data_IF_729171573406
#
_entry.id   IF_729171573406
#
_cell.length_a   1.000
_cell.length_b   1.000
_cell.length_c   1.000
_cell.angle_alpha   90.00
_cell.angle_beta   90.00
_cell.angle_gamma   90.00
#
_symmetry.space_group_name_H-M   'P 1'
#
loop_
_entity.id
_entity.type
_entity.pdbx_description
1 polymer ?
#
# COMPACT_ATOMS: atom_id res chain seq x y z
N UNK A 1 8.24 -6.28 1.50
CA UNK A 1 7.66 -5.17 2.64
C UNK A 1 8.47 -6.65 3.74
N UNK A 2 7.46 -7.82 4.05
CA UNK A 2 8.07 -8.91 5.28
C UNK A 2 8.63 -9.42 5.01
N UNK A 3 9.62 -9.64 3.48
CA UNK A 3 11.14 -10.23 3.21
C UNK A 3 12.45 -9.09 3.82
N UNK A 4 11.85 -7.80 3.24
CA UNK A 4 12.86 -6.64 3.91
C UNK A 4 12.92 -6.84 5.60
N UNK A 5 11.74 -6.61 5.98
CA UNK A 5 11.52 -6.97 7.92
C UNK A 5 12.58 -8.07 8.41
N UNK A 6 12.22 -9.55 7.87
CA UNK A 6 12.30 -10.69 8.34
C UNK A 6 13.89 -10.38 8.12
N UNK A 7 14.42 -10.02 7.14
CA UNK A 7 15.71 -9.83 6.44
C UNK A 7 16.75 -9.13 7.58
N UNK A 8 16.33 -7.76 8.12
CA UNK A 8 16.48 -7.10 9.07
C UNK A 8 16.77 -7.43 10.32
N UNK A 9 15.63 -8.05 10.91
CA UNK A 9 15.74 -8.88 12.03
C UNK A 9 16.70 -9.64 12.05
N UNK A 10 16.66 -10.83 11.03
CA UNK A 10 17.96 -11.24 11.36
C UNK A 10 18.97 -11.23 11.44
N UNK A 11 19.21 -9.96 10.01
CA UNK A 11 20.39 -9.43 10.42
C UNK A 11 21.25 -8.72 11.45
N UNK A 12 19.81 -7.97 12.44
CA UNK A 12 20.15 -6.91 13.36
C UNK A 12 21.02 -8.36 14.90
N UNK A 13 20.17 -9.45 14.76
CA UNK A 13 19.74 -10.89 15.57
C UNK A 13 21.21 -11.65 15.28
N UNK A 14 22.00 -11.70 13.92
CA UNK A 14 23.48 -12.50 13.76
C UNK A 14 24.36 -11.15 14.45
N UNK A 15 23.92 -9.27 14.34
CA UNK A 15 25.28 -8.44 14.57
C UNK A 15 25.06 -8.72 16.24
N UNK A 16 24.21 -8.25 16.69
CA UNK A 16 24.82 -8.44 18.28
C UNK A 16 25.10 -9.65 18.28
N UNK A 17 24.75 -10.98 18.21
CA UNK A 17 25.08 -12.83 18.69
C UNK A 17 26.48 -12.39 17.95
N UNK A 18 26.97 -11.61 17.17
CA UNK A 18 28.61 -11.88 16.57
C UNK A 18 29.38 -10.58 17.25
N UNK A 19 28.82 -9.11 17.68
CA UNK A 19 29.04 -8.44 18.68
C UNK A 19 29.25 -8.91 20.39
N UNK A 20 28.04 -10.01 20.97
CA UNK A 20 28.53 -10.14 22.16
C UNK A 20 29.55 -11.06 22.18
N UNK A 21 29.67 -12.06 20.78
CA UNK A 21 30.79 -13.30 20.96
C UNK A 21 32.09 -12.81 20.90
N UNK A 22 31.84 -11.23 20.42
CA UNK A 22 33.22 -10.71 20.07
C UNK A 22 34.02 -9.87 21.22
N UNK A 23 33.07 -9.10 21.78
CA UNK A 23 33.12 -8.47 23.13
C UNK A 23 33.86 -9.72 24.62
N UNK A 24 32.83 -10.70 24.58
CA UNK A 24 33.31 -11.66 25.21
C UNK A 24 34.59 -12.34 25.11
N UNK A 25 34.95 -12.81 24.00
CA UNK A 25 36.26 -13.32 23.62
C UNK A 25 37.29 -12.37 23.59
N UNK A 26 37.06 -10.99 23.40
CA UNK A 26 38.45 -9.92 23.81
C UNK A 26 38.12 -9.79 24.98
N UNK A 27 37.13 -9.85 26.07
CA UNK A 27 37.30 -9.59 27.60
C UNK A 27 38.21 -10.51 28.22
N UNK A 28 37.97 -12.30 27.78
CA UNK A 28 38.50 -13.04 28.47
C UNK A 28 39.87 -13.24 27.79
N UNK A 29 40.28 -12.64 26.72
CA UNK A 29 41.58 -12.35 26.10
C UNK A 29 42.31 -11.90 26.92
N UNK A 30 41.55 -10.49 27.26
CA UNK A 30 42.44 -9.32 28.54
C UNK A 30 42.71 -10.01 29.85
N UNK A 31 41.77 -10.76 30.41
CA UNK A 31 41.48 -11.31 31.62
C UNK A 31 42.45 -12.16 31.80
N UNK A 32 42.92 -12.85 30.68
CA UNK A 32 44.09 -14.05 30.54
C UNK A 32 44.98 -13.43 30.42
N UNK A 33 45.21 -12.54 29.83
CA UNK A 33 46.86 -11.91 29.64
C UNK A 33 47.71 -11.21 31.22
N UNK A 34 46.12 -10.41 31.69
CA UNK A 34 46.53 -9.88 33.17
C UNK A 34 46.63 -10.71 34.76
N UNK A 35 45.96 -12.03 34.40
CA UNK A 35 46.30 -13.45 35.09
C UNK A 35 47.94 -13.65 35.11
N UNK A 36 47.94 -13.61 33.80
CA UNK A 36 49.50 -14.45 33.38
C UNK A 36 50.73 -13.33 34.02
N UNK A 37 50.62 -12.07 34.06
CA UNK A 37 51.38 -10.79 34.89
C UNK A 37 51.65 -11.25 36.01
N UNK A 38 50.86 -11.85 36.69
CA UNK A 38 50.49 -11.92 38.04
C UNK A 38 51.64 -13.24 39.07
N UNK A 39 51.25 -14.25 37.91
CA UNK A 39 51.96 -15.74 38.53
C UNK A 39 53.55 -16.09 37.83
N UNK A 40 54.16 -15.19 37.31
CA UNK A 40 55.06 -15.58 37.00
C UNK A 40 56.29 -16.14 38.09
N UNK A 41 57.00 -16.01 39.00
CA UNK A 41 58.01 -16.71 40.06
C UNK A 41 57.45 -17.85 40.38
N UNK A 42 56.93 -18.65 40.31
CA UNK A 42 57.27 -19.97 41.01
C UNK A 42 57.22 -21.11 40.47
N UNK A 43 56.68 -20.96 38.86
CA UNK A 43 57.34 -22.10 37.88
C UNK A 43 59.28 -22.00 37.33
N UNK A 44 59.53 -20.72 37.11
CA UNK A 44 61.12 -20.37 37.36
C UNK A 44 61.54 -21.23 38.12
N UNK A 45 61.53 -21.04 39.54
CA UNK A 45 61.84 -21.19 40.97
C UNK A 45 62.25 -22.74 41.44
N UNK A 46 60.63 -23.40 41.07
CA UNK A 46 60.82 -25.08 41.20
C UNK A 46 61.41 -25.96 40.18
N UNK A 47 61.64 -25.30 38.53
CA UNK A 47 62.51 -25.98 37.27
C UNK A 47 63.42 -25.73 38.25
N UNK A 48 64.51 -24.46 38.80
CA UNK A 48 65.72 -24.35 38.64
C UNK A 48 66.10 -25.67 40.35
N UNK A 49 64.97 -25.58 41.44
CA UNK A 49 65.14 -26.40 42.40
C UNK A 49 65.17 -27.71 42.10
N UNK A 50 64.63 -28.44 41.22
CA UNK A 50 64.29 -29.87 40.48
C UNK A 50 65.64 -30.27 39.48
N UNK A 51 66.36 -28.93 39.31
CA UNK A 51 67.24 -29.52 38.18
C UNK A 51 68.61 -28.96 39.32
N UNK A 52 68.78 -28.40 40.14
CA UNK A 52 69.82 -28.22 41.15
C UNK A 52 69.70 -29.49 42.09
N UNK A 53 68.52 -30.19 42.16
CA UNK A 53 68.49 -31.56 43.35
C UNK A 53 68.39 -32.78 42.76
N UNK A 54 68.15 -32.78 41.23
CA UNK A 54 67.95 -34.06 40.61
C UNK A 54 68.98 -34.18 38.65
N UNK A 55 69.76 -33.07 38.69
CA UNK A 55 70.43 -32.66 37.39
C UNK A 55 69.21 -32.75 35.96
N UNK A 56 69.46 -33.34 34.45
CA UNK A 56 68.61 -33.17 33.88
C UNK A 56 67.49 -34.50 34.33
N UNK A 57 67.87 -35.29 35.14
CA UNK A 57 66.83 -36.18 35.08
C UNK A 57 65.91 -36.02 35.94
N UNK A 58 66.18 -35.20 37.31
CA UNK A 58 65.23 -34.46 37.99
C UNK A 58 64.17 -33.20 37.26
N UNK A 59 64.60 -32.61 36.73
CA UNK A 59 64.17 -31.56 35.99
C UNK A 59 62.73 -31.90 34.93
N UNK A 60 63.50 -33.37 34.14
CA UNK A 60 62.61 -34.12 33.25
C UNK A 60 61.46 -35.05 34.19
N UNK A 61 61.62 -35.06 35.14
CA UNK A 61 60.42 -36.17 36.25
C UNK A 61 59.75 -34.65 36.73
N UNK A 62 60.24 -33.35 37.40
CA UNK A 62 59.27 -32.59 37.60
C UNK A 62 58.77 -32.23 36.59
N UNK A 63 59.17 -31.80 35.01
CA UNK A 63 58.52 -31.33 33.90
C UNK A 63 57.08 -32.31 33.84
N UNK A 64 57.60 -33.73 33.34
CA UNK A 64 56.03 -34.58 33.12
C UNK A 64 55.21 -34.83 34.64
N UNK A 65 55.73 -34.31 35.79
CA UNK A 65 54.67 -34.56 36.61
C UNK A 65 53.90 -32.88 36.78
N UNK A 66 54.25 -32.09 36.19
CA UNK A 66 53.63 -30.69 36.77
C UNK A 66 52.84 -30.30 34.83
N UNK A 67 53.27 -31.58 33.91
CA UNK A 67 52.65 -31.07 32.68
C UNK A 67 50.79 -30.93 32.59
N UNK A 68 50.32 -31.39 33.93
CA UNK A 68 49.01 -31.86 33.92
C UNK A 68 48.51 -30.63 35.34
N UNK A 69 49.29 -30.22 36.00
CA UNK A 69 48.65 -29.32 36.90
C UNK A 69 48.80 -28.14 36.31
N UNK A 70 48.85 -27.48 35.23
CA UNK A 70 49.27 -26.13 34.48
C UNK A 70 47.89 -26.52 33.32
N UNK A 71 46.89 -26.91 33.75
CA UNK A 71 45.68 -27.44 33.08
C UNK A 71 45.33 -26.15 31.59
N UNK A 72 46.11 -25.07 31.47
CA UNK A 72 45.78 -24.20 30.63
C UNK A 72 46.63 -23.47 30.00
N UNK A 73 48.37 -24.22 30.34
CA UNK A 73 49.48 -23.93 29.83
C UNK A 73 50.36 -25.39 29.16
N UNK A 74 51.04 -24.96 28.22
CA UNK A 74 52.35 -25.61 27.61
C UNK A 74 53.07 -25.09 27.94
N UNK A 75 53.90 -25.89 28.67
CA UNK A 75 55.14 -25.38 29.30
C UNK A 75 56.46 -26.37 28.80
N UNK A 76 57.40 -25.69 27.92
CA UNK A 76 58.49 -26.36 27.38
C UNK A 76 59.87 -25.54 28.14
N UNK A 77 60.24 -26.87 28.06
CA UNK A 77 62.16 -26.54 28.84
C UNK A 77 62.75 -26.67 27.58
N UNK A 78 63.50 -25.75 26.54
CA UNK A 78 64.03 -25.83 25.52
C UNK A 78 65.74 -25.46 25.72
N UNK A 79 66.46 -26.77 25.23
CA UNK A 79 68.13 -26.91 25.42
C UNK A 79 68.50 -26.27 24.65
N UNK A 80 69.55 -25.88 24.86
CA UNK A 80 70.52 -25.19 23.90
C UNK A 80 70.98 -24.97 22.41
N UNK A 81 70.08 -26.56 22.15
CA UNK A 81 70.01 -27.36 20.40
C UNK A 81 68.33 -26.63 20.02
N UNK A 82 67.75 -26.25 20.61
CA UNK A 82 66.33 -25.70 20.34
C UNK A 82 65.43 -27.15 20.18
N UNK A 83 65.65 -28.05 21.16
CA UNK A 83 64.37 -28.90 21.34
C UNK A 83 63.88 -29.14 22.90
N UNK A 84 62.72 -29.20 22.39
CA UNK A 84 62.33 -29.53 24.02
C UNK A 84 62.67 -30.90 24.98
N UNK A 85 63.12 -30.82 25.81
CA UNK A 85 63.52 -31.98 26.89
C UNK A 85 62.83 -32.78 26.89
N UNK A 86 61.45 -33.13 26.39
CA UNK A 86 60.35 -34.24 26.62
C UNK A 86 60.32 -34.71 25.25
N UNK A 87 61.24 -33.84 24.57
CA UNK A 87 61.28 -34.10 23.11
C UNK A 87 60.14 -34.13 21.84
N UNK A 88 59.07 -33.51 22.70
CA UNK A 88 57.69 -32.76 22.23
C UNK A 88 58.11 -31.41 20.81
N UNK A 89 57.20 -31.90 19.70
CA UNK A 89 57.08 -30.29 18.68
C UNK A 89 57.08 -29.42 19.21
N UNK A 90 57.47 -28.41 19.19
CA UNK A 90 56.79 -27.05 19.76
C UNK A 90 56.00 -26.44 18.79
N UNK A 91 55.16 -26.28 19.46
CA UNK A 91 53.83 -25.45 18.98
C UNK A 91 54.20 -24.11 17.97
N UNK A 92 53.68 -23.56 16.36
CA UNK A 92 53.80 -22.60 16.28
C UNK A 92 54.12 -21.06 17.34
N UNK A 93 53.47 -21.37 18.32
CA UNK A 93 53.28 -19.98 18.97
C UNK A 93 54.62 -20.01 19.92
N UNK A 94 55.13 -21.68 20.14
CA UNK A 94 56.32 -21.48 20.88
C UNK A 94 57.56 -21.13 20.31
N UNK A 95 57.14 -21.85 18.83
CA UNK A 95 58.90 -21.55 18.33
C UNK A 95 58.62 -20.23 17.93
N UNK A 96 57.74 -19.11 17.64
CA UNK A 96 57.94 -17.55 17.60
C UNK A 96 58.22 -16.94 18.55
N UNK A 97 57.98 -17.71 20.06
CA UNK A 97 58.26 -16.47 21.27
C UNK A 97 60.33 -17.28 21.13
N UNK A 98 60.41 -18.39 20.82
CA UNK A 98 61.24 -18.65 21.07
C UNK A 98 62.70 -18.01 19.94
N UNK A 99 62.42 -17.68 18.85
CA UNK A 99 62.95 -16.57 18.11
C UNK A 99 62.90 -15.23 18.01
N UNK A 100 62.09 -15.25 19.09
CA UNK A 100 61.86 -13.53 19.47
C UNK A 100 62.33 -13.19 20.73
N UNK A 101 62.76 -14.39 21.98
CA UNK A 101 63.94 -14.31 23.27
C UNK A 101 65.64 -13.94 22.50
N UNK A 102 65.62 -15.07 21.21
CA UNK A 102 67.26 -15.34 20.57
C UNK A 102 67.29 -14.33 19.70
N UNK A 103 66.61 -13.35 18.76
CA UNK A 103 66.59 -12.41 18.17
C UNK A 103 66.82 -10.89 18.95
N UNK A 104 66.75 -10.79 20.51
CA UNK A 104 66.84 -9.91 21.17
C UNK A 104 68.55 -9.77 22.14
N UNK A 105 68.94 -11.02 22.10
CA UNK A 105 70.41 -11.52 22.73
C UNK A 105 71.20 -11.49 21.55
N UNK A 106 71.13 -11.33 20.65
CA UNK A 106 72.09 -11.04 19.41
C UNK A 106 72.26 -9.09 19.25
N UNK A 107 71.28 -8.22 20.15
CA UNK A 107 70.98 -6.96 19.60
C UNK A 107 71.86 -6.48 20.49
N UNK A 108 72.75 -6.16 20.66
CA UNK A 108 74.00 -5.35 22.31
C UNK A 108 73.12 -4.17 22.55
N UNK A 109 73.83 -3.71 24.10
CA UNK A 109 73.26 -2.43 24.86
C UNK A 109 73.28 -1.59 24.28
N UNK A 110 72.89 -0.50 23.18
CA UNK A 110 72.52 0.64 22.69
C UNK A 110 71.47 0.74 21.68
N UNK A 111 70.70 1.04 22.74
CA UNK A 111 69.27 2.84 22.09
C UNK A 111 69.16 3.08 22.87
N UNK A 112 69.40 3.99 24.02
CA UNK A 112 68.14 5.12 24.35
C UNK A 112 66.86 5.37 23.98
N UNK A 113 66.23 5.30 23.93
CA UNK A 113 64.34 5.72 23.53
C UNK A 113 64.72 7.45 23.53
N UNK A 114 63.88 7.78 22.13
CA UNK A 114 64.20 9.48 22.43
C UNK A 114 63.24 9.82 23.70
N UNK A 115 63.56 10.98 24.30
CA UNK A 115 62.89 11.58 24.92
C UNK A 115 61.14 11.90 24.20
N UNK A 116 60.42 11.70 24.86
CA UNK A 116 58.96 12.12 24.32
C UNK A 116 57.97 11.38 24.26
N UNK A 117 58.35 10.00 24.44
CA UNK A 117 57.33 8.64 23.89
C UNK A 117 56.56 8.37 25.52
N UNK A 118 55.12 8.70 25.24
CA UNK A 118 54.07 8.34 26.61
C UNK A 118 54.57 7.30 26.77
N UNK A 119 54.84 7.13 28.64
CA UNK A 119 54.56 6.05 29.46
C UNK A 119 53.95 5.00 29.27
N UNK A 120 54.33 3.84 28.58
CA UNK A 120 53.54 2.46 27.84
C UNK A 120 54.17 1.59 29.45
N UNK A 121 52.98 1.61 30.20
CA UNK A 121 53.20 0.80 31.23
C UNK A 121 53.76 -0.36 31.00
N UNK A 122 54.38 -1.10 29.41
CA UNK A 122 54.20 -2.36 29.61
C UNK A 122 56.01 -2.65 29.05
N UNK A 123 56.85 -2.53 30.25
CA UNK A 123 58.40 -3.43 29.61
C UNK A 123 58.24 -4.85 29.85
N UNK A 124 57.97 -5.40 28.59
CA UNK A 124 58.49 -7.03 28.31
C UNK A 124 59.54 -7.55 29.12
N UNK A 125 59.44 -8.70 29.59
CA UNK A 125 60.99 -9.01 30.27
C UNK A 125 61.20 -9.31 28.97
N UNK A 126 62.94 -8.92 28.59
CA UNK A 126 63.40 -8.90 27.66
C UNK A 126 64.07 -9.78 27.70
N UNK A 127 63.84 -10.99 28.61
CA UNK A 127 64.76 -12.20 28.19
C UNK A 127 64.02 -13.37 29.14
N UNK A 128 63.94 -14.48 27.95
CA UNK A 128 63.15 -16.14 28.78
C UNK A 128 63.85 -16.20 30.58
N UNK A 129 63.31 -16.33 31.15
CA UNK A 129 63.66 -17.27 32.06
C UNK A 129 64.76 -18.72 31.81
N UNK A 130 65.97 -18.23 32.36
CA UNK A 130 67.03 -19.35 32.18
C UNK A 130 67.45 -20.14 33.11
N UNK A 131 67.70 -20.90 32.67
CA UNK A 131 68.03 -21.99 34.17
C UNK A 131 69.13 -22.73 33.96
N UNK A 132 70.41 -22.47 34.52
CA UNK A 132 71.71 -23.08 34.30
C UNK A 132 72.20 -24.30 35.08
N UNK A 133 72.36 -25.43 34.28
CA UNK A 133 72.94 -26.68 34.68
C UNK A 133 74.16 -26.44 35.48
N UNK A 134 74.77 -27.68 36.24
CA UNK A 134 76.28 -27.47 36.99
C UNK A 134 76.60 -28.06 35.93
N UNK A 135 76.58 -28.34 34.47
CA UNK A 135 77.78 -28.07 33.50
C UNK A 135 77.49 -27.02 33.05
N UNK A 136 77.01 -26.37 33.67
CA UNK A 136 77.08 -24.80 32.58
C UNK A 136 76.23 -24.77 31.43
N UNK A 137 75.36 -25.57 31.23
CA UNK A 137 74.48 -26.08 30.13
C UNK A 137 73.17 -25.20 30.60
N UNK A 138 72.60 -24.22 29.54
CA UNK A 138 71.29 -23.30 29.86
C UNK A 138 70.28 -23.77 29.18
N UNK A 139 69.05 -23.84 30.15
CA UNK A 139 67.49 -24.37 29.57
C UNK A 139 66.58 -22.97 29.54
N UNK A 140 66.16 -23.08 28.45
CA UNK A 140 64.79 -21.73 28.40
C UNK A 140 63.84 -22.02 28.46
N UNK A 141 62.94 -21.42 29.43
CA UNK A 141 61.52 -21.84 30.03
C UNK A 141 60.45 -21.18 28.94
N UNK A 142 60.04 -22.02 28.49
CA UNK A 142 58.92 -21.05 27.14
C UNK A 142 57.30 -21.80 28.23
N UNK A 143 56.69 -20.74 28.64
CA UNK A 143 54.99 -21.20 29.07
C UNK A 143 54.34 -20.12 27.73
N UNK A 144 53.63 -21.26 27.06
CA UNK A 144 52.57 -20.95 26.16
C UNK A 144 51.20 -20.61 26.50
N UNK A 145 51.06 -19.89 26.46
CA UNK A 145 49.10 -20.09 26.71
C UNK A 145 48.44 -20.64 25.77
N UNK A 146 47.57 -21.87 26.35
CA UNK A 146 46.18 -22.35 25.12
C UNK A 146 45.64 -21.19 25.38
N UNK A 147 44.91 -20.90 24.19
CA UNK A 147 43.75 -19.96 23.96
C UNK A 147 42.41 -20.53 24.50
N UNK A 148 42.37 -19.50 25.00
CA UNK A 148 40.69 -20.24 25.82
C UNK A 148 39.89 -20.12 24.32
N UNK A 149 39.56 -21.76 24.63
CA UNK A 149 38.12 -22.22 23.18
C UNK A 149 36.59 -21.28 23.74
N UNK A 150 36.47 -21.10 22.84
CA UNK A 150 35.13 -19.98 23.22
C UNK A 150 33.95 -20.48 24.18
N UNK A 151 33.90 -21.72 23.76
CA UNK A 151 33.41 -22.67 24.58
C UNK A 151 33.22 -22.66 26.33
N UNK A 152 34.94 -22.29 26.55
CA UNK A 152 35.11 -21.88 27.94
C UNK A 152 35.14 -20.44 28.25
N UNK A 153 34.65 -19.75 27.20
CA UNK A 153 34.54 -18.40 27.61
C UNK A 153 33.08 -17.85 27.71
N UNK A 154 32.34 -18.58 26.80
CA UNK A 154 30.96 -18.65 27.07
C UNK A 154 30.54 -19.85 28.20
N UNK A 155 31.37 -20.33 28.81
CA UNK A 155 30.81 -21.01 30.29
C UNK A 155 30.89 -20.22 31.76
N UNK A 156 31.61 -18.88 31.51
CA UNK A 156 31.80 -18.17 32.72
C UNK A 156 30.17 -17.71 33.11
N UNK A 157 29.87 -17.35 34.54
CA UNK A 157 28.24 -17.12 34.62
C UNK A 157 27.93 -15.35 34.58
N UNK A 158 28.75 -14.46 34.11
CA UNK A 158 28.27 -13.07 33.51
C UNK A 158 27.83 -12.89 32.20
N UNK A 159 28.54 -13.59 31.37
CA UNK A 159 28.27 -13.33 30.23
C UNK A 159 27.07 -13.98 29.12
N UNK A 160 26.50 -14.82 30.07
CA UNK A 160 25.05 -15.29 29.27
C UNK A 160 23.82 -14.48 29.78
N UNK A 161 24.15 -14.25 31.04
CA UNK A 161 22.92 -12.76 31.61
C UNK A 161 23.63 -11.52 31.06
N UNK A 162 24.27 -11.23 30.34
CA UNK A 162 24.35 -9.99 29.30
C UNK A 162 23.87 -10.10 27.98
N UNK A 163 23.97 -11.41 27.12
CA UNK A 163 23.99 -11.77 25.83
C UNK A 163 22.11 -11.93 26.09
N UNK A 164 21.43 -12.44 27.37
CA UNK A 164 20.21 -12.27 27.93
C UNK A 164 19.05 -10.80 27.55
N UNK A 165 19.92 -10.14 29.30
CA UNK A 165 19.48 -8.33 28.55
C UNK A 165 19.73 -7.73 27.24
N UNK A 166 20.57 -8.07 26.43
CA UNK A 166 20.64 -7.25 25.38
C UNK A 166 19.56 -7.86 24.62
N UNK A 167 19.36 -9.13 24.25
CA UNK A 167 18.47 -9.98 23.52
C UNK A 167 16.86 -8.98 23.96
N UNK A 168 17.00 -9.14 25.46
CA UNK A 168 15.67 -8.87 25.81
C UNK A 168 15.15 -7.49 25.41
N UNK A 169 16.07 -6.81 25.76
CA UNK A 169 15.89 -5.06 24.95
C UNK A 169 16.08 -4.84 23.42
N UNK A 170 16.50 -5.60 22.64
CA UNK A 170 16.31 -5.79 21.35
C UNK A 170 15.28 -6.25 20.82
N UNK A 171 14.59 -7.45 21.31
CA UNK A 171 13.07 -7.69 20.76
C UNK A 171 12.27 -6.62 21.60
N UNK A 172 12.35 -6.53 22.82
CA UNK A 172 11.38 -5.54 23.10
C UNK A 172 11.09 -4.17 22.32
N UNK A 173 12.20 -4.05 21.86
CA UNK A 173 12.12 -2.46 20.84
C UNK A 173 11.78 -3.08 19.53
N UNK A 174 11.93 -4.06 19.12
CA UNK A 174 11.61 -4.76 17.95
C UNK A 174 10.11 -4.88 17.76
N UNK A 175 9.74 -5.23 18.86
CA UNK A 175 8.17 -5.70 19.17
C UNK A 175 7.51 -4.80 18.81
N UNK A 176 8.22 -3.75 19.48
CA UNK A 176 6.98 -1.81 19.53
C UNK A 176 7.36 -1.59 18.49
N UNK A 177 8.14 -1.61 17.70
CA UNK A 177 8.54 -1.09 16.77
C UNK A 177 7.36 -1.60 15.59
N UNK A 178 7.67 -3.00 15.75
CA UNK A 178 7.17 -4.07 14.41
C UNK A 178 5.11 -3.59 15.01
N UNK A 179 5.20 -3.73 16.49
CA UNK A 179 3.31 -3.21 16.60
C UNK A 179 2.98 -1.82 16.53
N UNK A 180 3.84 -0.72 16.61
CA UNK A 180 3.67 0.47 15.94
C UNK A 180 3.38 0.97 14.11
N UNK A 181 4.12 0.02 13.41
CA UNK A 181 4.79 -0.09 12.25
C UNK A 181 3.26 -0.79 11.70
N UNK A 182 3.17 -1.87 11.98
CA UNK A 182 1.96 -3.17 11.35
C UNK A 182 0.56 -2.55 11.74
N UNK A 183 0.61 -3.21 13.28
CA UNK A 183 -0.77 -3.43 14.26
C UNK A 183 -1.33 -2.26 14.49
N UNK A 184 -0.85 -1.45 14.42
CA UNK A 184 -1.66 0.25 14.28
C UNK A 184 -2.19 0.73 13.38
N UNK A 185 -1.91 0.50 11.73
CA UNK A 185 -2.25 0.81 10.64
C UNK A 185 -3.40 -0.23 10.23
N UNK A 186 -3.08 -1.53 10.58
CA UNK A 186 -4.02 -2.82 10.45
C UNK A 186 -5.12 -2.25 11.13
N UNK A 187 -5.57 -2.37 12.54
CA UNK A 187 -6.24 -2.18 13.31
C UNK A 187 -7.22 -0.20 12.53
N UNK A 188 -6.76 0.46 12.63
CA UNK A 188 -6.97 1.42 11.65
C UNK A 188 -7.93 1.40 10.36
N UNK A 189 -7.44 0.56 9.71
CA UNK A 189 -8.38 -0.02 8.47
C UNK A 189 -9.54 -0.52 8.78
N UNK A 190 -9.01 -2.03 10.44
CA UNK A 190 -10.31 -2.41 10.74
C UNK A 190 -11.58 -1.35 11.32
N UNK A 191 -10.90 -0.83 12.00
CA UNK A 191 -12.12 0.40 13.09
C UNK A 191 -12.74 0.97 11.50
N UNK A 192 -12.40 1.63 10.38
CA UNK A 192 -12.62 1.76 9.37
C UNK A 192 -13.75 1.25 8.44
N UNK A 193 -13.30 -0.09 8.57
CA UNK A 193 -14.65 -1.23 7.96
C UNK A 193 -15.32 -1.63 8.94
N UNK A 194 -15.34 -1.48 10.13
CA UNK A 194 -16.66 -1.42 10.73
C UNK A 194 -17.28 -0.05 10.73
N UNK A 195 -16.68 0.62 10.27
CA UNK A 195 -17.52 2.34 10.38
C UNK A 195 -18.29 2.24 9.19
N UNK A 196 -17.71 1.55 7.88
CA UNK A 196 -18.33 1.41 7.18
C UNK A 196 -19.78 0.39 7.08
N UNK A 197 -19.46 -0.24 8.01
CA UNK A 197 -20.39 -1.35 7.98
C UNK A 197 -21.37 -0.84 8.73
N UNK A 198 -21.40 -0.01 9.74
CA UNK A 198 -22.30 0.81 10.89
C UNK A 198 -22.50 1.89 9.90
N UNK A 199 -22.52 2.07 8.35
CA UNK A 199 -22.85 3.33 7.22
C UNK A 199 -22.51 4.80 8.10
N UNK A 200 -21.67 4.93 9.84
CA UNK A 200 -20.64 6.28 9.28
C UNK A 200 -19.30 6.15 8.50
N UNK A 201 -19.46 7.05 7.31
CA UNK A 201 -18.57 6.71 6.14
C UNK A 201 -17.77 8.10 6.56
N UNK A 202 -17.56 9.09 7.36
CA UNK A 202 -17.12 10.25 7.26
C UNK A 202 -15.53 10.05 8.16
N UNK A 203 -15.24 8.73 8.35
CA UNK A 203 -13.35 8.68 9.33
C UNK A 203 -12.74 8.21 7.87
N UNK A 204 -11.78 8.65 8.28
CA UNK A 204 -10.81 9.06 7.07
C UNK A 204 -9.47 7.92 7.61
N UNK A 205 -9.40 7.10 7.18
CA UNK A 205 -8.35 5.92 7.14
C UNK A 205 -6.71 6.55 6.78
N UNK A 206 -6.58 7.30 5.94
CA UNK A 206 -5.54 7.66 5.84
C UNK A 206 -4.89 8.79 6.73
N UNK A 207 -6.01 9.58 7.46
CA UNK A 207 -5.29 11.09 8.50
C UNK A 207 -4.59 10.60 9.37
N UNK A 208 -3.94 9.05 9.50
CA UNK A 208 -2.63 8.66 10.42
C UNK A 208 -1.67 8.30 10.14
N UNK A 209 -1.69 8.20 8.26
CA UNK A 209 -0.32 7.78 7.61
C UNK A 209 0.26 8.44 6.97
N UNK A 210 0.15 10.02 7.08
CA UNK A 210 0.45 11.14 6.30
C UNK A 210 2.54 10.70 6.06
N UNK A 211 2.71 11.13 5.34
CA UNK A 211 4.80 11.02 5.39
C UNK A 211 4.58 9.34 4.81
N UNK A 212 3.60 8.36 5.00
CA UNK A 212 4.13 7.13 4.40
C UNK A 212 4.36 6.78 2.98
N UNK A 213 4.65 6.18 2.42
CA UNK A 213 4.79 5.71 0.99
C UNK A 213 5.12 4.42 0.88
N UNK A 214 4.36 3.81 1.71
CA UNK A 214 4.36 2.32 2.07
C UNK A 214 2.95 1.50 0.89
N UNK A 215 2.47 0.10 1.07
CA UNK A 215 1.74 -0.46 0.36
C UNK A 215 0.66 -0.34 1.63
N UNK A 216 0.92 -0.19 3.27
CA UNK A 216 -0.23 -0.39 4.04
C UNK A 216 -0.93 1.95 3.35
N UNK A 217 -0.20 2.88 3.02
CA UNK A 217 -0.48 3.69 2.72
C UNK A 217 -1.64 4.00 1.56
N UNK A 218 -1.17 2.98 0.68
CA UNK A 218 -1.68 2.84 -0.66
C UNK A 218 -3.34 2.58 -0.18
N UNK A 219 -3.12 1.38 0.52
CA UNK A 219 -4.14 0.88 0.86
C UNK A 219 -5.16 1.72 1.51
N UNK A 220 -4.76 2.65 2.48
CA UNK A 220 -5.59 3.05 2.87
C UNK A 220 -6.27 4.34 2.49
N UNK A 221 -5.40 5.18 0.99
CA UNK A 221 -6.46 5.62 0.53
C UNK A 221 -7.21 5.17 -0.53
N UNK A 222 -7.10 3.79 -1.28
CA UNK A 222 -8.00 3.42 -1.44
C UNK A 222 -9.09 2.61 -0.86
N UNK A 223 -8.73 2.14 0.33
CA UNK A 223 -10.06 2.68 1.14
C UNK A 223 -10.77 3.98 1.43
N UNK A 224 -10.44 4.81 1.28
CA UNK A 224 -10.95 6.10 1.52
C UNK A 224 -11.52 6.81 -0.14
N UNK A 225 -11.00 6.17 -0.54
CA UNK A 225 -11.47 6.22 -2.02
C UNK A 225 -12.65 5.48 -2.25
N UNK A 226 -13.10 4.34 -1.83
CA UNK A 226 -13.72 3.55 -1.90
C UNK A 226 -15.33 4.25 -0.62
N UNK A 227 -14.66 4.22 0.52
CA UNK A 227 -15.82 4.90 1.34
C UNK A 227 -16.24 6.62 0.85
N UNK A 228 -15.28 6.98 0.03
CA UNK A 228 -16.42 8.27 -0.60
C UNK A 228 -17.35 8.09 -1.71
N UNK A 229 -16.79 7.00 -2.69
CA UNK A 229 -17.75 6.33 -3.64
C UNK A 229 -19.29 5.56 -3.08
N UNK A 230 -18.85 5.32 -2.03
CA UNK A 230 -20.20 4.34 -1.54
C UNK A 230 -20.99 5.58 -0.96
N UNK A 231 -20.19 7.04 -0.27
CA UNK A 231 -20.94 7.73 0.62
C UNK A 231 -21.92 8.62 -0.83
N UNK A 232 -21.54 9.03 -2.07
CA UNK A 232 -21.48 9.52 -2.99
C UNK A 232 -23.00 8.79 -3.00
N UNK A 233 -22.88 7.47 -3.73
CA UNK A 233 -24.00 6.63 -4.09
C UNK A 233 -25.20 6.56 -2.84
N UNK A 234 -25.17 6.59 -1.97
CA UNK A 234 -26.19 6.64 -1.45
C UNK A 234 -26.94 7.98 -1.01
N UNK A 235 -25.73 8.65 -1.21
CA UNK A 235 -26.32 10.15 -1.10
C UNK A 235 -27.70 10.53 -2.16
N UNK A 236 -26.82 10.33 -2.90
CA UNK A 236 -27.89 9.61 -4.82
C UNK A 236 -28.53 8.91 -4.93
N UNK A 237 -29.00 7.89 -3.93
CA UNK A 237 -30.32 7.07 -3.91
C UNK A 237 -30.86 7.97 -3.38
N UNK A 238 -30.71 8.09 -2.05
CA UNK A 238 -31.49 9.14 -0.79
C UNK A 238 -32.26 9.80 -1.61
N UNK A 239 -31.44 10.95 -1.87
CA UNK A 239 -31.60 12.15 -3.22
C UNK A 239 -32.71 11.64 -4.01
N UNK A 240 -32.61 11.04 -4.93
CA UNK A 240 -33.43 10.45 -5.81
C UNK A 240 -35.05 9.93 -5.04
N UNK A 241 -34.62 9.28 -4.21
CA UNK A 241 -36.23 8.86 -3.33
C UNK A 241 -37.32 9.57 -2.91
N UNK A 242 -36.15 10.79 -2.24
CA UNK A 242 -37.01 12.64 -1.92
C UNK A 242 -37.78 13.06 -2.66
N UNK A 243 -36.84 13.26 -4.11
CA UNK A 243 -37.52 13.60 -5.39
C UNK A 243 -38.00 13.34 -6.05
N UNK A 244 -38.42 11.23 -6.40
CA UNK A 244 -39.73 11.35 -6.54
C UNK A 244 -40.96 11.03 -6.08
N UNK A 245 -40.30 11.42 -4.43
CA UNK A 245 -41.78 11.18 -3.22
C UNK A 245 -42.48 12.58 -3.28
N UNK A 246 -41.42 13.78 -3.73
CA UNK A 246 -42.55 15.29 -4.44
C UNK A 246 -42.95 14.95 -5.46
N UNK A 247 -42.31 14.53 -6.68
CA UNK A 247 -42.98 14.36 -7.99
C UNK A 247 -43.72 13.39 -8.15
N UNK A 248 -43.94 12.94 -7.15
CA UNK A 248 -45.55 11.76 -7.11
C UNK A 248 -46.48 12.97 -6.20
N UNK A 249 -46.35 13.43 -5.32
CA UNK A 249 -47.28 14.44 -4.66
C UNK A 249 -48.39 15.34 -5.31
N UNK A 250 -47.47 16.24 -6.06
CA UNK A 250 -47.94 16.83 -7.04
C UNK A 250 -49.46 16.32 -7.61
N UNK A 251 -49.32 15.34 -9.12
CA UNK A 251 -49.83 14.80 -9.50
C UNK A 251 -51.31 14.15 -8.79
N UNK A 252 -50.52 13.77 -7.66
CA UNK A 252 -51.67 12.94 -6.83
C UNK A 252 -52.57 14.30 -6.30
N UNK A 253 -52.16 15.84 -5.37
CA UNK A 253 -52.88 16.85 -5.13
C UNK A 253 -53.92 16.91 -5.90
N UNK A 254 -53.35 17.27 -7.47
CA UNK A 254 -54.27 17.59 -8.24
C UNK A 254 -55.11 16.59 -9.01
N UNK A 255 -55.22 15.61 -8.86
CA UNK A 255 -56.23 14.28 -9.26
C UNK A 255 -57.38 14.70 -7.91
N UNK A 256 -56.90 14.74 -6.59
CA UNK A 256 -57.49 14.72 -5.54
C UNK A 256 -58.39 16.28 -5.82
N UNK A 257 -58.23 17.25 -6.14
CA UNK A 257 -59.06 18.41 -6.42
C UNK A 257 -59.64 18.27 -7.59
N UNK A 258 -59.17 17.69 -8.66
CA UNK A 258 -60.08 17.32 -10.23
C UNK A 258 -61.54 16.33 -9.68
N UNK A 259 -61.17 15.72 -8.70
CA UNK A 259 -61.88 14.63 -8.02
C UNK A 259 -63.35 15.49 -7.21
N UNK A 260 -62.46 16.14 -6.41
CA UNK A 260 -63.34 17.16 -5.40
C UNK A 260 -64.29 18.14 -6.16
N UNK A 261 -63.64 18.89 -7.43
CA UNK A 261 -64.31 19.46 -8.54
C UNK A 261 -65.44 19.00 -9.43
N UNK A 262 -65.14 17.69 -9.92
CA UNK A 262 -66.17 16.76 -10.36
C UNK A 262 -67.48 16.17 -9.64
N UNK A 263 -67.21 16.31 -8.54
CA UNK A 263 -68.53 16.16 -7.31
C UNK A 263 -69.16 17.65 -7.39
N UNK A 264 -68.66 18.62 -6.84
CA UNK A 264 -69.42 19.64 -6.69
C UNK A 264 -69.93 19.64 -8.01
N UNK A 265 -69.21 20.30 -8.92
CA UNK A 265 -70.14 20.97 -10.37
C UNK A 265 -70.17 19.68 -11.31
N UNK A 266 -71.34 19.39 -11.43
CA UNK A 266 -72.21 18.38 -12.21
C UNK A 266 -71.78 18.32 -13.90
N UNK A 267 -72.12 20.08 -14.11
CA UNK A 267 -72.31 20.31 -15.47
C UNK A 267 -70.38 20.11 -16.28
N UNK A 268 -69.34 20.26 -15.49
CA UNK A 268 -67.97 20.37 -15.68
C UNK A 268 -67.39 18.93 -15.67
N UNK A 269 -68.29 18.03 -14.85
CA UNK A 269 -67.10 16.85 -14.62
C UNK A 269 -66.94 15.81 -15.63
N UNK A 270 -67.04 16.38 -16.95
CA UNK A 270 -66.28 15.45 -18.30
C UNK A 270 -64.73 15.73 -18.45
N UNK A 271 -64.66 17.14 -18.06
CA UNK A 271 -63.65 18.29 -18.15
C UNK A 271 -62.48 18.17 -17.41
N UNK A 272 -63.08 17.74 -16.01
CA UNK A 272 -62.74 17.29 -15.06
C UNK A 272 -62.13 15.83 -14.71
N UNK A 273 -62.62 14.24 -15.43
CA UNK A 273 -62.55 13.37 -16.06
C UNK A 273 -61.33 12.96 -16.84
N UNK A 274 -61.63 13.89 -17.84
CA UNK A 274 -59.86 14.32 -18.75
C UNK A 274 -58.98 14.75 -18.28
N UNK A 275 -58.70 15.44 -17.34
CA UNK A 275 -57.83 16.33 -16.23
C UNK A 275 -57.26 15.07 -15.72
N UNK A 276 -58.56 14.00 -14.49
CA UNK A 276 -57.75 13.24 -14.26
C UNK A 276 -56.99 11.94 -15.01
N UNK A 277 -57.89 11.71 -16.30
CA UNK A 277 -56.60 10.76 -17.22
C UNK A 277 -55.72 11.18 -17.55
N UNK A 278 -55.80 11.97 -17.59
CA UNK A 278 -54.04 13.06 -18.37
C UNK A 278 -53.23 12.95 -16.87
N UNK A 279 -53.43 13.02 -15.64
CA UNK A 279 -52.91 13.17 -14.26
C UNK A 279 -52.47 11.50 -14.34
N UNK A 280 -53.30 10.60 -14.48
CA UNK A 280 -52.72 9.39 -14.35
C UNK A 280 -51.99 8.79 -15.17
N UNK A 281 -52.49 9.07 -16.84
CA UNK A 281 -51.33 8.83 -17.99
C UNK A 281 -49.91 9.25 -17.86
N UNK A 282 -49.81 10.16 -16.77
CA UNK A 282 -48.41 10.95 -16.75
C UNK A 282 -47.99 10.26 -15.45
N UNK A 283 -48.64 10.12 -14.06
CA UNK A 283 -48.12 9.03 -13.10
C UNK A 283 -47.96 8.14 -13.87
N UNK A 284 -48.49 7.19 -14.07
CA UNK A 284 -48.06 6.01 -14.98
C UNK A 284 -46.16 5.95 -15.75
N UNK A 285 -46.34 6.91 -16.66
CA UNK A 285 -44.94 7.43 -17.52
C UNK A 285 -43.70 8.02 -16.52
N UNK A 286 -44.02 8.46 -15.78
CA UNK A 286 -42.80 8.72 -14.47
C UNK A 286 -42.65 7.40 -13.69
N UNK A 287 -43.91 6.80 -13.30
CA UNK A 287 -43.57 5.50 -12.68
C UNK A 287 -42.47 4.40 -13.54
N UNK A 288 -43.12 4.34 -14.73
CA UNK A 288 -42.55 3.79 -15.69
C UNK A 288 -40.60 4.06 -15.72
N UNK A 289 -40.56 5.18 -15.58
CA UNK A 289 -39.42 6.01 -16.44
C UNK A 289 -38.17 5.99 -14.77
N UNK A 290 -38.83 6.18 -13.63
CA UNK A 290 -38.20 5.35 -12.42
C UNK A 290 -37.82 4.47 -12.23
N UNK A 291 -38.91 3.27 -12.94
CA UNK A 291 -38.22 1.87 -12.91
C UNK A 291 -37.29 1.55 -13.80
N UNK A 292 -37.27 1.91 -15.50
CA UNK A 292 -36.27 2.25 -16.12
C UNK A 292 -34.90 2.77 -15.56
N UNK A 293 -34.95 3.76 -14.66
CA UNK A 293 -33.13 4.16 -14.15
C UNK A 293 -33.16 3.44 -13.40
N UNK A 294 -34.13 2.76 -12.16
CA UNK A 294 -33.89 2.01 -10.66
C UNK A 294 -32.67 0.40 -11.78
N UNK A 295 -33.57 -0.30 -12.90
CA UNK A 295 -32.85 -1.29 -13.20
C UNK A 295 -31.35 -1.12 -13.93
N UNK A 296 -31.50 0.41 -14.54
CA UNK A 296 -30.09 0.46 -15.13
C UNK A 296 -28.99 1.36 -13.92
N UNK A 297 -29.63 1.43 -13.10
CA UNK A 297 -28.28 1.58 -12.06
C UNK A 297 -27.92 0.29 -10.83
N UNK A 298 -29.51 -0.33 -11.62
CA UNK A 298 -28.26 -2.02 -10.45
C UNK A 298 -27.06 -2.68 -11.15
N UNK A 299 -26.21 -3.23 -10.62
CA UNK A 299 -25.28 -3.63 -10.81
C UNK A 299 -25.74 -5.20 -11.34
N UNK A 300 -26.59 -5.77 -11.01
CA UNK A 300 -26.70 -7.14 -11.76
C UNK A 300 -27.63 -7.26 -12.88
N UNK A 301 -28.06 -6.20 -13.23
CA UNK A 301 -29.01 -5.55 -14.47
C UNK A 301 -28.30 -6.36 -15.60
N UNK A 302 -28.27 -7.53 -15.91
CA UNK A 302 -28.58 -8.92 -16.62
C UNK A 302 -29.32 -8.89 -18.02
N UNK A 303 -29.43 -7.33 -18.57
CA UNK A 303 -30.17 -7.44 -19.45
C UNK A 303 -29.74 -8.06 -21.14
N UNK A 304 -30.22 -9.05 -21.65
CA UNK A 304 -29.79 -9.51 -23.02
C UNK A 304 -29.02 -8.14 -24.15
N UNK A 305 -27.89 -8.37 -24.24
CA UNK A 305 -27.17 -7.30 -24.71
C UNK A 305 -27.15 -8.30 -26.15
N UNK A 306 -27.74 -7.51 -27.30
CA UNK A 306 -27.57 -7.92 -28.81
C UNK A 306 -26.54 -6.87 -29.78
N UNK A 307 -26.31 -7.75 -30.83
CA UNK A 307 -25.75 -5.97 -31.84
C UNK A 307 -27.20 -5.40 -32.68
N UNK A 308 -27.22 -4.43 -32.10
CA UNK A 308 -28.44 -3.68 -32.43
C UNK A 308 -28.24 -2.55 -33.50
N UNK A 309 -28.49 -2.52 -35.11
CA UNK A 309 -28.27 -1.95 -36.00
C UNK A 309 -28.85 -0.39 -35.36
N UNK A 310 -27.85 0.53 -35.12
CA UNK A 310 -28.51 1.81 -34.80
C UNK A 310 -29.39 2.52 -35.68
N UNK A 311 -28.49 2.45 -37.18
CA UNK A 311 -29.32 3.02 -37.62
C UNK A 311 -30.84 2.82 -38.14
N UNK A 312 -31.40 2.17 -37.73
CA UNK A 312 -32.77 1.04 -37.88
C UNK A 312 -33.71 1.96 -36.28
N UNK A 313 -32.76 2.04 -35.52
CA UNK A 313 -33.44 2.72 -34.28
C UNK A 313 -33.58 3.89 -34.69
N UNK A 314 -32.66 4.99 -35.15
CA UNK A 314 -32.77 6.63 -35.13
C UNK A 314 -33.75 6.40 -36.78
N UNK A 315 -34.13 5.84 -36.99
CA UNK A 315 -35.53 5.46 -38.41
C UNK A 315 -36.46 5.52 -37.81
N UNK A 316 -37.11 4.47 -36.72
CA UNK A 316 -38.07 4.50 -35.81
C UNK A 316 -38.21 6.31 -35.17
N UNK A 317 -37.25 6.29 -34.01
CA UNK A 317 -37.24 7.58 -33.33
C UNK A 317 -37.78 8.50 -33.99
N UNK A 318 -36.95 8.91 -35.36
CA UNK A 318 -37.20 10.13 -36.31
C UNK A 318 -38.93 10.02 -36.67
N UNK A 319 -39.18 8.88 -37.06
CA UNK A 319 -40.41 8.87 -37.72
C UNK A 319 -41.45 9.36 -36.81
N UNK A 320 -41.42 8.95 -35.84
CA UNK A 320 -42.45 8.57 -33.78
C UNK A 320 -41.85 10.27 -33.57
N UNK A 321 -41.47 10.73 -33.36
CA UNK A 321 -40.93 12.57 -33.34
C UNK A 321 -41.35 13.51 -34.57
N UNK A 322 -41.34 12.82 -35.97
CA UNK A 322 -41.93 14.22 -36.94
C UNK A 322 -43.28 14.15 -36.85
N UNK A 323 -44.32 13.05 -36.39
CA UNK A 323 -45.34 12.61 -36.28
C UNK A 323 -45.62 13.42 -34.85
N UNK A 324 -44.85 13.46 -33.82
CA UNK A 324 -45.09 14.26 -32.53
C UNK A 324 -45.39 15.97 -32.99
N UNK A 325 -43.86 16.18 -33.88
CA UNK A 325 -43.42 17.16 -34.03
C UNK A 325 -44.63 18.27 -35.04
N UNK A 326 -45.29 17.42 -36.16
CA UNK A 326 -45.80 17.63 -37.06
C UNK A 326 -47.46 19.17 -36.29
N UNK A 327 -47.73 18.61 -35.32
CA UNK A 327 -48.70 19.66 -34.61
C UNK A 327 -47.85 21.41 -33.99
N UNK A 328 -46.74 21.31 -33.94
CA UNK A 328 -45.96 22.55 -33.74
C UNK A 328 -44.85 23.09 -34.82
N UNK A 329 -45.45 22.32 -36.21
CA UNK A 329 -44.68 22.72 -37.63
C UNK A 329 -43.26 22.32 -37.19
N UNK A 330 -42.24 21.52 -36.38
CA UNK A 330 -40.98 21.42 -36.68
C UNK A 330 -40.35 20.01 -36.99
N UNK A 331 -39.87 20.67 -37.89
CA UNK A 331 -39.11 19.37 -39.23
C UNK A 331 -37.89 18.97 -38.50
N UNK A 332 -37.72 17.34 -38.35
CA UNK A 332 -36.95 16.94 -38.25
C UNK A 332 -35.74 17.02 -39.91
N UNK A 333 -34.68 16.85 -39.43
CA UNK A 333 -33.68 16.87 -40.26
C UNK A 333 -32.52 15.84 -40.02
N UNK A 334 -32.91 14.70 -40.37
CA UNK A 334 -31.82 13.49 -40.20
C UNK A 334 -30.62 13.28 -41.69
N UNK A 335 -29.17 13.06 -40.74
CA UNK A 335 -28.70 13.12 -41.77
C UNK A 335 -27.23 12.82 -41.42
N UNK A 336 -26.67 11.52 -42.18
CA UNK A 336 -25.75 10.26 -42.26
C UNK A 336 -26.52 9.55 -41.98
N UNK A 337 -25.47 8.05 -42.21
CA UNK A 337 -25.78 6.70 -41.49
C UNK A 337 -24.26 6.00 -41.11
N UNK A 338 -24.36 5.57 -40.47
CA UNK A 338 -23.21 5.04 -39.81
C UNK A 338 -23.08 3.85 -40.05
N UNK A 339 -23.88 2.32 -40.60
CA UNK A 339 -23.71 1.46 -40.52
C UNK A 339 -23.39 0.43 -39.58
N UNK A 340 -23.43 0.62 -38.68
CA UNK A 340 -22.84 0.30 -37.56
C UNK A 340 -23.87 -0.30 -36.12
N UNK A 341 -23.31 -1.76 -35.76
CA UNK A 341 -23.86 -2.38 -34.74
C UNK A 341 -23.42 -1.61 -33.55
N UNK A 342 -24.26 -1.49 -32.01
CA UNK A 342 -23.71 -1.16 -30.60
C UNK A 342 -24.65 -2.55 -29.75
N UNK A 343 -23.39 -2.88 -29.58
CA UNK A 343 -24.01 -4.01 -28.52
C UNK A 343 -24.50 -3.73 -27.24
N UNK A 344 -25.61 -4.30 -27.52
CA UNK A 344 -26.89 -3.24 -26.18
C UNK A 344 -28.13 -3.85 -26.22
N UNK A 345 -29.04 -2.82 -25.57
CA UNK A 345 -30.36 -3.48 -25.51
C UNK A 345 -31.22 -2.23 -26.27
N UNK A 346 -31.88 -2.91 -27.19
CA UNK A 346 -32.84 -2.09 -28.47
C UNK A 346 -33.48 -1.15 -27.98
N UNK A 347 -34.39 -1.66 -26.60
CA UNK A 347 -35.05 -0.55 -26.06
C UNK A 347 -34.59 0.38 -25.35
N UNK A 348 -33.54 -0.13 -24.43
CA UNK A 348 -32.75 1.18 -23.86
C UNK A 348 -32.00 2.55 -24.78
N UNK A 349 -31.87 1.75 -25.90
CA UNK A 349 -30.73 2.55 -26.96
C UNK A 349 -32.03 3.61 -27.61
N UNK A 350 -33.00 2.88 -27.79
CA UNK A 350 -34.33 3.82 -28.36
C UNK A 350 -34.54 5.04 -26.91
N UNK A 351 -34.28 4.48 -26.24
CA UNK A 351 -35.16 4.86 -25.67
C UNK A 351 -34.46 5.99 -25.08
N UNK A 352 -33.26 5.91 -25.16
CA UNK A 352 -31.81 7.48 -24.93
C UNK A 352 -31.76 8.19 -25.82
N UNK A 353 -32.34 8.24 -27.17
CA UNK A 353 -32.34 8.67 -28.50
C UNK A 353 -33.83 9.26 -28.12
N UNK A 354 -34.82 8.52 -28.42
CA UNK A 354 -36.09 9.35 -28.32
C UNK A 354 -35.97 10.41 -27.42
N UNK A 355 -35.14 10.55 -26.20
CA UNK A 355 -35.80 11.32 -24.69
C UNK A 355 -34.77 12.63 -25.03
N UNK A 356 -33.83 12.07 -25.84
CA UNK A 356 -33.23 13.52 -26.39
C UNK A 356 -33.87 14.25 -27.55
N UNK A 357 -34.57 12.99 -28.71
CA UNK A 357 -34.63 14.36 -29.61
C UNK A 357 -36.73 14.42 -29.34
N UNK A 358 -37.12 14.01 -28.35
CA UNK A 358 -37.90 14.43 -27.52
C UNK A 358 -37.84 16.17 -27.15
N UNK A 359 -37.01 16.31 -26.21
CA UNK A 359 -36.34 17.41 -26.12
C UNK A 359 -36.19 18.22 -26.84
N UNK A 360 -35.37 18.07 -28.01
CA UNK A 360 -35.45 19.00 -28.96
C UNK A 360 -36.65 19.61 -29.51
N UNK A 361 -37.69 18.75 -29.98
CA UNK A 361 -38.90 19.16 -30.41
C UNK A 361 -39.32 19.53 -29.64
N UNK A 362 -39.80 19.47 -28.38
CA UNK A 362 -40.40 20.46 -27.23
C UNK A 362 -39.57 21.81 -26.89
N UNK A 363 -38.66 22.13 -26.79
CA UNK A 363 -37.99 23.37 -26.60
C UNK A 363 -37.16 24.10 -27.96
N UNK A 364 -37.34 23.48 -28.85
CA UNK A 364 -37.56 24.59 -30.37
C UNK A 364 -38.90 25.08 -30.52
N UNK A 365 -38.67 26.49 -31.18
CA UNK A 365 -39.87 27.56 -31.53
C UNK A 365 -40.69 26.80 -32.18
N UNK A 366 -41.56 27.07 -32.34
CA UNK A 366 -42.68 26.26 -33.75
C UNK A 366 -41.92 27.17 -35.19
N UNK A 367 -42.09 25.87 -36.13
CA UNK A 367 -41.44 25.94 -37.70
C UNK A 367 -39.92 26.13 -37.72
N UNK A 368 -39.14 25.46 -36.50
CA UNK A 368 -37.60 25.65 -36.60
C UNK A 368 -37.55 23.91 -36.88
N UNK A 369 -36.32 23.74 -37.66
CA UNK A 369 -35.87 22.70 -37.70
C UNK A 369 -35.13 21.86 -36.68
N UNK A 370 -35.19 20.79 -36.25
CA UNK A 370 -34.14 19.54 -35.55
C UNK A 370 -33.15 18.81 -36.60
N UNK A 371 -31.95 19.25 -35.87
CA UNK A 371 -31.04 18.21 -36.79
C UNK A 371 -30.36 17.50 -36.48
N UNK A 372 -30.54 15.99 -36.72
CA UNK A 372 -30.21 15.24 -36.61
C UNK A 372 -29.14 14.72 -37.14
N UNK A 373 -28.02 14.12 -36.78
CA UNK A 373 -26.51 14.08 -37.62
C UNK A 373 -25.92 12.67 -36.67
N UNK A 374 -25.73 11.38 -37.93
CA UNK A 374 -25.11 10.21 -37.23
C UNK A 374 -23.64 10.38 -37.90
N UNK A 375 -22.68 10.28 -37.18
CA UNK A 375 -21.45 9.75 -37.79
C UNK A 375 -20.62 8.68 -37.19
N UNK A 376 -19.97 7.87 -37.73
CA UNK A 376 -19.11 6.47 -37.05
C UNK A 376 -17.81 6.95 -37.87
N UNK A 377 -16.97 6.55 -36.41
CA UNK A 377 -15.21 6.85 -36.78
C UNK A 377 -14.60 6.13 -35.91
N UNK A 378 -13.62 5.74 -36.37
CA UNK A 378 -12.79 4.87 -35.15
C UNK A 378 -13.40 3.93 -34.27
N UNK A 379 -14.40 3.31 -34.59
CA UNK A 379 -15.28 2.41 -33.96
C UNK A 379 -16.02 3.04 -32.58
N UNK A 380 -16.26 4.44 -33.11
CA UNK A 380 -16.84 4.92 -31.95
C UNK A 380 -18.43 6.01 -32.97
N UNK A 381 -19.65 5.14 -32.82
CA UNK A 381 -20.88 6.21 -33.12
C UNK A 381 -20.94 7.35 -32.22
N UNK A 382 -20.96 8.37 -33.07
CA UNK A 382 -21.80 9.79 -32.32
C UNK A 382 -22.99 10.14 -33.17
N UNK A 383 -24.01 10.31 -32.15
CA UNK A 383 -25.36 11.00 -32.85
C UNK A 383 -25.09 12.02 -31.92
N UNK A 384 -25.66 13.60 -33.00
CA UNK A 384 -25.57 14.69 -32.34
C UNK A 384 -27.11 15.18 -33.05
N UNK A 385 -27.66 15.56 -31.77
CA UNK A 385 -29.28 16.22 -31.57
C UNK A 385 -28.94 17.72 -31.16
N UNK A 386 -29.52 19.04 -32.46
CA UNK A 386 -29.66 19.99 -32.25
C UNK A 386 -30.61 20.82 -32.69
N UNK A 387 -31.32 21.52 -31.48
CA UNK A 387 -32.25 22.43 -31.42
C UNK A 387 -31.76 23.95 -31.35
N UNK A 388 -33.25 24.87 -31.66
CA UNK A 388 -32.76 25.86 -31.67
C UNK A 388 -33.88 27.03 -30.72
N UNK A 389 -33.40 26.29 -29.39
CA UNK A 389 -34.41 26.39 -28.13
C UNK A 389 -34.03 27.60 -27.54
N UNK A 390 -34.15 28.03 -26.21
CA UNK A 390 -33.52 29.08 -25.67
C UNK A 390 -31.96 28.68 -24.84
N UNK A 391 -31.45 27.36 -24.82
CA UNK A 391 -30.20 26.81 -24.52
C UNK A 391 -30.26 26.69 -23.12
N UNK A 392 -29.23 26.85 -22.32
CA UNK A 392 -28.91 25.86 -20.96
C UNK A 392 -27.95 26.88 -20.50
N UNK A 393 -28.25 27.33 -19.02
CA UNK A 393 -27.26 28.02 -18.70
C UNK A 393 -26.15 27.42 -18.37
N UNK A 394 -24.52 27.49 -18.35
CA UNK A 394 -23.45 27.22 -18.91
C UNK A 394 -23.36 26.88 -17.61
N UNK A 395 -24.21 26.96 -16.13
CA UNK A 395 -23.06 26.07 -14.83
C UNK A 395 -24.28 25.13 -14.45
N UNK A 396 -25.66 24.75 -15.51
CA UNK A 396 -26.22 24.07 -15.52
C UNK A 396 -26.46 22.49 -16.59
N UNK A 397 -25.30 22.81 -17.77
CA UNK A 397 -25.17 22.01 -18.61
C UNK A 397 -25.01 20.39 -18.41
N UNK A 398 -23.95 20.17 -17.34
CA UNK A 398 -23.98 19.06 -16.30
C UNK A 398 -24.82 18.66 -16.05
N UNK A 399 -25.39 19.56 -15.16
CA UNK A 399 -27.03 18.79 -14.40
C UNK A 399 -27.89 18.57 -14.85
N UNK A 400 -28.56 18.63 -16.07
CA UNK A 400 -29.65 18.58 -16.99
C UNK A 400 -29.57 17.16 -17.15
N UNK A 401 -28.07 16.39 -17.13
CA UNK A 401 -28.01 14.91 -16.89
C UNK A 401 -28.86 14.32 -15.85
N UNK A 402 -28.73 14.91 -14.45
CA UNK A 402 -29.18 14.85 -13.04
C UNK A 402 -30.56 14.33 -12.86
N UNK A 403 -31.31 13.28 -12.35
CA UNK A 403 -32.69 12.69 -12.34
C UNK A 403 -33.35 13.93 -11.97
N UNK A 404 -34.59 14.09 -12.03
CA UNK A 404 -35.65 15.67 -11.68
C UNK A 404 -35.14 17.32 -12.20
N UNK A 405 -33.52 17.37 -12.52
CA UNK A 405 -33.25 18.69 -12.90
C UNK A 405 -33.98 19.52 -14.11
N UNK A 406 -34.03 19.93 -13.78
CA UNK A 406 -34.66 21.26 -14.69
C UNK A 406 -34.34 22.79 -14.54
N UNK A 407 -34.16 23.81 -15.63
CA UNK A 407 -33.45 24.70 -15.34
C UNK A 407 -34.92 25.79 -14.93
N UNK A 408 -34.61 26.84 -14.18
CA UNK A 408 -35.30 27.24 -12.96
C UNK A 408 -36.59 28.37 -14.01
N UNK A 409 -35.96 28.75 -15.12
CA UNK A 409 -37.29 29.47 -16.02
C UNK A 409 -38.48 28.03 -16.56
N UNK A 410 -38.03 27.32 -17.02
CA UNK A 410 -38.61 26.00 -17.44
C UNK A 410 -39.56 25.38 -16.77
N UNK A 411 -39.30 26.18 -15.31
CA UNK A 411 -40.72 25.36 -14.16
C UNK A 411 -42.21 26.04 -14.56
N UNK A 412 -42.39 27.08 -15.71
CA UNK A 412 -43.92 27.55 -16.11
C UNK A 412 -44.35 26.44 -17.04
N UNK A 413 -46.04 26.61 -16.09
CA UNK A 413 -46.74 25.84 -16.24
C UNK A 413 -47.38 24.71 -17.42
N UNK A 414 -46.62 24.70 -18.51
CA UNK A 414 -47.14 24.54 -19.75
C UNK A 414 -46.05 23.69 -20.23
N UNK A 415 -44.75 23.27 -19.96
CA UNK A 415 -43.90 22.11 -20.57
C UNK A 415 -43.58 21.40 -19.67
N UNK A 416 -44.36 20.73 -19.46
CA UNK A 416 -44.43 19.46 -18.59
C UNK A 416 -43.35 18.31 -18.91
N UNK A 417 -41.95 18.68 -18.38
CA UNK A 417 -41.38 17.00 -18.57
C UNK A 417 -40.97 17.19 -17.02
N UNK A 418 -40.90 15.80 -16.45
CA UNK A 418 -40.95 15.08 -15.36
C UNK A 418 -38.87 14.89 -14.94
N UNK A 419 -37.89 15.82 -15.84
CA UNK A 419 -36.93 15.78 -15.55
C UNK A 419 -35.95 15.03 -15.62
N UNK A 420 -36.55 13.68 -15.88
CA UNK A 420 -35.61 12.11 -15.92
C UNK A 420 -35.19 11.69 -17.29
N UNK A 421 -35.82 12.06 -18.39
CA UNK A 421 -35.19 11.66 -19.63
C UNK A 421 -33.84 11.64 -20.05
N UNK A 422 -33.66 12.95 -19.45
CA UNK A 422 -31.94 13.04 -20.14
C UNK A 422 -31.12 12.26 -18.69
N UNK A 423 -31.50 11.59 -18.13
CA UNK A 423 -30.91 11.19 -16.79
C UNK A 423 -31.07 9.61 -17.12
N UNK A 424 -32.17 9.44 -17.67
CA UNK A 424 -32.43 8.12 -18.68
C UNK A 424 -31.33 7.51 -19.73
N UNK A 425 -31.13 8.55 -20.46
CA UNK A 425 -30.07 8.68 -21.76
C UNK A 425 -28.85 8.79 -21.21
N UNK A 426 -28.33 9.50 -20.41
CA UNK A 426 -26.76 9.42 -19.71
C UNK A 426 -26.59 8.08 -19.00
N UNK A 427 -27.78 7.55 -18.26
CA UNK A 427 -27.29 6.43 -17.47
C UNK A 427 -27.21 5.13 -18.53
N UNK A 428 -28.18 5.10 -19.87
CA UNK A 428 -28.32 3.95 -20.36
C UNK A 428 -26.65 4.28 -21.62
N UNK A 429 -26.26 5.14 -21.97
CA UNK A 429 -25.17 5.20 -22.48
C UNK A 429 -23.73 5.06 -21.73
N UNK A 430 -24.05 4.92 -19.99
CA UNK A 430 -22.87 4.60 -19.51
C UNK A 430 -22.98 3.30 -19.35
N UNK A 431 -24.01 2.45 -19.51
CA UNK A 431 -24.09 1.02 -19.20
C UNK A 431 -23.81 0.36 -20.56
N UNK A 432 -23.39 1.25 -21.41
CA UNK A 432 -23.54 1.13 -23.23
C UNK A 432 -21.84 1.12 -23.26
N UNK A 433 -20.97 1.74 -22.48
CA UNK A 433 -19.44 2.21 -22.24
C UNK A 433 -19.39 3.86 -23.36
N UNK A 434 -20.53 4.38 -23.31
CA UNK A 434 -20.52 5.87 -24.00
C UNK A 434 -20.46 6.88 -23.08
N UNK A 435 -20.92 7.90 -23.75
CA UNK A 435 -21.14 9.57 -23.26
C UNK A 435 -22.01 10.24 -23.56
N UNK A 436 -22.89 10.80 -22.83
CA UNK A 436 -23.62 12.18 -23.20
C UNK A 436 -23.61 13.23 -22.74
N UNK A 437 -23.59 14.22 -23.38
CA UNK A 437 -22.28 15.41 -23.85
C UNK A 437 -23.55 16.80 -23.88
N UNK A 438 -23.61 18.14 -23.36
CA UNK A 438 -24.77 18.61 -23.63
C UNK A 438 -23.65 20.08 -23.80
N UNK A 439 -23.74 21.32 -25.07
CA UNK A 439 -23.24 22.32 -25.45
C UNK A 439 -24.35 23.16 -25.73
N UNK A 440 -24.42 24.44 -25.64
CA UNK A 440 -25.22 25.55 -26.00
C UNK A 440 -24.42 25.79 -27.56
N UNK A 441 -25.36 26.25 -28.70
CA UNK A 441 -24.80 26.60 -29.76
C UNK A 441 -24.99 28.16 -29.75
N UNK A 442 -23.73 28.74 -30.89
CA UNK A 442 -23.04 29.81 -30.68
C UNK A 442 -24.48 30.72 -31.30
N UNK A 443 -25.10 29.70 -32.21
CA UNK A 443 -26.21 30.48 -32.84
C UNK A 443 -27.50 30.65 -32.27
N UNK A 444 -27.42 29.93 -30.74
CA UNK A 444 -28.81 29.67 -30.08
C UNK A 444 -29.11 28.18 -30.28
N UNK A 445 -29.57 27.83 -29.48
CA UNK A 445 -30.12 26.38 -28.94
C UNK A 445 -29.42 25.49 -28.33
N UNK A 446 -29.51 24.38 -28.26
CA UNK A 446 -29.06 23.05 -27.18
C UNK A 446 -27.94 22.25 -28.87
N UNK A 447 -26.98 22.00 -28.39
CA UNK A 447 -26.60 20.37 -29.23
C UNK A 447 -25.88 19.22 -27.49
N UNK A 448 -27.29 18.05 -27.96
CA UNK A 448 -26.67 16.98 -27.24
C UNK A 448 -26.00 16.02 -28.42
N UNK A 449 -24.94 15.65 -27.77
CA UNK A 449 -24.15 14.58 -28.13
C UNK A 449 -23.64 13.13 -27.26
N UNK A 450 -24.55 12.09 -28.13
CA UNK A 450 -24.83 10.74 -27.30
C UNK A 450 -23.10 10.34 -28.39
N UNK A 451 -22.30 9.41 -27.55
CA UNK A 451 -20.99 8.89 -28.21
C UNK A 451 -21.07 7.24 -27.56
N UNK A 452 -20.92 6.28 -28.49
CA UNK A 452 -21.09 5.18 -27.87
C UNK A 452 -20.18 4.21 -28.95
N UNK A 453 -19.36 3.02 -28.09
CA UNK A 453 -18.18 2.08 -28.99
C UNK A 453 -19.27 1.30 -29.94
N UNK A 454 -19.12 1.02 -30.95
CA UNK A 454 -19.20 0.06 -32.11
C UNK A 454 -18.41 -1.07 -32.04
N UNK A 455 -19.43 -2.48 -32.02
CA UNK A 455 -18.83 -3.37 -32.78
C UNK A 455 -18.23 -3.56 -34.28
N UNK A 456 -17.45 -3.78 -34.24
CA UNK A 456 -16.84 -3.56 -35.90
C UNK A 456 -16.82 -5.21 -36.70
#
# INVERSE_FOLDING_TARGET
VFVRIFLLFWLAMALIVGVSIAITYSNAAREYDRQEFQRRPPVAFEASEALAGGGVRGLKKWLAANQDSVSERDLFIVGPDGVDMLGRHLSESAMRRLEFFNHDTQSGPEQRPAEGAPPTNFRPMRQAPQIVAADGTSYTILVVPRRPSIFGALSRPGIPLAVLAVALVVSALTSWWLARHFSAPIKRLQEGARAVATETLDLRVSAGLDGRNDELAVLARDFDAMADQLKANRSARTRLLRDISHELRSPLARMRVALGLARQLPNDSARQLDRLESEVERLDKLISQVLQLARLQSADSHYEREAVPIDEVIEEVVRDAEFEGAAKGCMISASGRSGACVLGNREFLRSAIENVLRNAVRYSPPNTPVELQVTCAQGSLQIRIRDRGPGVPGDDLARIFEPFFRVAESRDRGSGGEGIGLAITAQVLRSHGGTAIAANRPEGGLEVRLSMPTQV
#
